data_IF_426120098028
#
_entry.id   IF_426120098028
#
_cell.length_a   1.000
_cell.length_b   1.000
_cell.length_c   1.000
_cell.angle_alpha   90.00
_cell.angle_beta   90.00
_cell.angle_gamma   90.00
#
_symmetry.space_group_name_H-M   'P 1'
#
loop_
_entity.id
_entity.type
_entity.pdbx_description
1 polymer ?
#
# COMPACT_ATOMS: atom_id res chain seq x y z
N UNK A 1 84.47 22.17 -36.88
CA UNK A 1 83.97 21.86 -35.52
C UNK A 1 83.01 22.21 -34.96
N UNK A 2 82.37 21.57 -34.58
CA UNK A 2 80.88 21.29 -34.52
C UNK A 2 80.64 21.02 -33.12
N UNK A 3 79.91 21.62 -32.05
CA UNK A 3 79.48 20.63 -31.02
C UNK A 3 77.31 20.61 -30.76
N UNK A 4 76.73 19.93 -30.88
CA UNK A 4 75.63 19.42 -31.55
C UNK A 4 74.96 19.86 -29.56
N UNK A 5 73.76 20.66 -30.20
CA UNK A 5 72.75 20.77 -28.95
C UNK A 5 71.84 20.06 -28.69
N UNK A 6 71.60 19.06 -27.97
CA UNK A 6 70.94 18.20 -27.21
C UNK A 6 69.90 19.35 -26.02
N UNK A 7 68.57 19.58 -26.70
CA UNK A 7 67.59 19.73 -25.68
C UNK A 7 66.88 18.43 -25.73
N UNK A 8 66.79 17.99 -24.78
CA UNK A 8 65.88 17.30 -23.99
C UNK A 8 64.54 17.57 -23.37
N UNK A 9 63.32 16.89 -24.58
CA UNK A 9 62.05 16.73 -23.90
C UNK A 9 61.65 16.52 -22.34
N UNK A 10 61.18 17.40 -21.63
CA UNK A 10 60.70 17.07 -20.45
C UNK A 10 59.08 17.86 -20.08
N UNK A 11 58.76 18.05 -20.92
CA UNK A 11 57.55 18.37 -21.61
C UNK A 11 56.30 17.62 -21.31
N UNK A 12 56.36 15.65 -21.82
CA UNK A 12 55.71 15.05 -21.91
C UNK A 12 55.14 14.47 -20.96
N UNK A 13 55.43 14.55 -20.13
CA UNK A 13 55.86 13.12 -18.48
C UNK A 13 55.05 14.25 -17.46
N UNK A 14 54.27 15.51 -17.73
CA UNK A 14 53.90 15.97 -16.66
C UNK A 14 52.60 16.48 -17.03
N UNK A 15 52.01 16.31 -18.20
CA UNK A 15 50.73 16.56 -19.09
C UNK A 15 50.08 15.28 -18.61
N UNK A 16 51.01 13.55 -19.18
CA UNK A 16 50.41 11.97 -18.61
C UNK A 16 50.17 11.98 -16.89
N UNK A 17 50.23 12.74 -16.54
CA UNK A 17 50.33 12.78 -14.94
C UNK A 17 49.30 13.29 -14.26
N UNK A 18 49.12 14.26 -14.32
CA UNK A 18 47.88 15.44 -14.59
C UNK A 18 46.55 14.61 -15.50
N UNK A 19 46.62 14.01 -16.70
CA UNK A 19 45.29 13.24 -17.27
C UNK A 19 45.24 12.01 -16.24
N UNK A 20 46.09 11.26 -15.70
CA UNK A 20 46.16 10.12 -15.16
C UNK A 20 45.33 10.49 -13.54
N UNK A 21 45.62 11.66 -12.82
CA UNK A 21 45.05 12.41 -11.68
C UNK A 21 43.65 12.96 -11.74
N UNK A 22 43.26 13.06 -13.10
CA UNK A 22 42.20 13.77 -13.74
C UNK A 22 40.77 12.42 -13.71
N UNK A 23 41.72 11.16 -14.60
CA UNK A 23 40.75 10.05 -15.14
C UNK A 23 40.24 9.81 -12.92
N UNK A 24 41.36 9.51 -12.74
CA UNK A 24 40.93 9.07 -11.01
C UNK A 24 40.26 9.59 -10.18
N UNK A 25 40.29 10.88 -10.31
CA UNK A 25 38.79 11.62 -9.76
C UNK A 25 37.65 11.44 -10.07
N UNK A 26 37.53 10.56 -11.43
CA UNK A 26 36.16 10.47 -11.63
C UNK A 26 35.33 8.83 -11.45
N UNK A 27 36.49 8.21 -10.81
CA UNK A 27 36.03 6.89 -10.32
C UNK A 27 35.82 7.06 -8.95
N UNK A 28 35.78 8.24 -8.06
CA UNK A 28 35.03 8.16 -6.64
C UNK A 28 33.47 7.99 -6.78
N UNK A 29 33.00 8.39 -7.66
CA UNK A 29 31.37 7.85 -7.75
C UNK A 29 30.98 6.89 -6.49
N UNK A 30 30.65 7.52 -5.41
CA UNK A 30 30.91 6.80 -4.43
C UNK A 30 29.29 5.95 -4.98
N UNK A 31 29.56 4.26 -4.35
CA UNK A 31 28.82 4.11 -4.15
C UNK A 31 27.55 4.25 -3.07
N UNK A 32 26.72 4.99 -2.98
CA UNK A 32 25.88 5.09 -1.79
C UNK A 32 25.36 3.90 -1.10
N UNK A 33 25.92 3.64 0.04
CA UNK A 33 25.21 2.57 0.75
C UNK A 33 23.64 2.45 0.20
N UNK A 34 23.20 1.65 0.10
CA UNK A 34 21.71 1.19 0.30
C UNK A 34 21.16 0.94 1.75
N UNK A 35 20.66 1.50 2.30
CA UNK A 35 19.70 1.30 3.76
C UNK A 35 18.38 1.11 3.63
N UNK A 36 17.95 -0.12 4.60
CA UNK A 36 17.06 -0.61 4.38
C UNK A 36 15.57 0.34 4.75
N UNK A 37 15.16 0.81 4.38
CA UNK A 37 13.76 1.94 4.68
C UNK A 37 12.79 0.96 5.30
N UNK A 38 11.95 0.07 4.60
CA UNK A 38 11.23 -0.88 5.16
C UNK A 38 11.29 -2.17 4.95
N UNK A 39 10.50 -3.26 5.65
CA UNK A 39 10.67 -4.84 5.71
C UNK A 39 9.68 -5.27 5.93
N UNK A 40 9.52 -6.84 5.55
CA UNK A 40 8.48 -7.48 5.65
C UNK A 40 6.90 -7.45 5.45
N UNK A 41 7.22 -6.29 3.92
CA UNK A 41 6.00 -5.97 3.59
C UNK A 41 5.26 -6.39 2.82
N UNK A 42 3.66 -6.61 2.55
CA UNK A 42 3.11 -7.22 1.41
C UNK A 42 3.67 -6.36 -0.07
N UNK A 43 3.60 -7.50 -0.80
CA UNK A 43 3.93 -6.35 -2.40
C UNK A 43 2.83 -5.79 -2.98
N UNK A 44 2.20 -5.53 -2.55
CA UNK A 44 1.19 -4.29 -2.83
C UNK A 44 1.79 -2.68 -2.21
N UNK A 45 2.21 -3.01 -0.88
CA UNK A 45 2.68 -2.07 -0.14
C UNK A 45 4.08 -1.50 -0.17
N UNK A 46 4.82 -2.37 -0.65
CA UNK A 46 6.13 -2.36 -1.41
C UNK A 46 5.99 -1.51 -3.12
N UNK A 47 5.20 -1.95 -3.59
CA UNK A 47 5.06 -0.92 -4.79
C UNK A 47 4.35 0.05 -4.18
N UNK A 48 3.35 0.49 -3.54
CA UNK A 48 3.04 1.69 -3.17
C UNK A 48 3.80 2.72 -2.30
N UNK A 49 5.03 1.69 -1.49
CA UNK A 49 6.14 2.86 -1.17
C UNK A 49 7.17 2.69 -2.61
N UNK A 50 7.41 1.92 -3.39
CA UNK A 50 8.48 2.67 -4.19
C UNK A 50 8.03 3.56 -5.58
N UNK A 51 6.69 3.56 -5.80
CA UNK A 51 6.16 4.52 -6.68
C UNK A 51 5.97 6.07 -6.03
N UNK A 52 5.78 5.98 -4.68
CA UNK A 52 5.39 7.29 -3.92
C UNK A 52 7.03 7.88 -3.73
N UNK A 53 7.96 6.56 -3.29
CA UNK A 53 9.57 7.88 -3.52
C UNK A 53 10.01 8.04 -4.83
N UNK A 54 9.77 7.25 -5.77
CA UNK A 54 10.20 7.52 -7.14
C UNK A 54 9.53 8.81 -7.75
N UNK A 55 8.40 9.01 -7.41
CA UNK A 55 7.28 10.19 -7.74
C UNK A 55 7.96 11.36 -7.05
N UNK A 56 8.48 11.13 -6.06
CA UNK A 56 9.36 12.73 -5.19
C UNK A 56 10.93 12.82 -5.83
N UNK A 57 11.16 11.76 -6.71
CA UNK A 57 12.59 11.79 -7.04
C UNK A 57 13.46 11.33 -6.15
N UNK A 58 13.34 10.38 -5.48
CA UNK A 58 14.24 9.51 -4.37
C UNK A 58 14.31 8.29 -5.13
N UNK A 59 15.44 7.80 -5.56
CA UNK A 59 15.78 6.48 -5.78
C UNK A 59 15.16 5.21 -4.94
N UNK A 60 14.40 4.10 -5.15
CA UNK A 60 13.85 2.88 -4.67
C UNK A 60 14.15 1.71 -4.94
N UNK A 61 14.29 1.32 -4.78
CA UNK A 61 14.29 -0.61 -5.03
C UNK A 61 13.84 -1.58 -3.79
N UNK A 62 12.90 -2.67 -4.63
CA UNK A 62 12.28 -3.61 -3.98
C UNK A 62 13.06 -4.96 -4.48
N UNK A 63 13.52 -5.52 -2.89
CA UNK A 63 13.81 -6.50 -2.88
C UNK A 63 12.79 -7.54 -2.24
N UNK A 64 13.20 -9.02 -2.83
CA UNK A 64 13.05 -10.23 -1.92
C UNK A 64 12.96 -10.19 -0.54
N UNK A 65 12.03 -10.38 0.57
CA UNK A 65 12.86 -10.46 1.84
C UNK A 65 12.18 -12.45 2.35
N UNK A 66 12.39 -12.65 3.25
CA UNK A 66 11.75 -14.13 4.12
C UNK A 66 10.46 -14.33 4.04
N UNK A 67 10.10 -15.30 3.76
CA UNK A 67 8.39 -15.78 3.72
C UNK A 67 7.26 -15.34 2.52
N UNK A 68 8.13 -14.63 0.96
CA UNK A 68 7.14 -14.33 0.44
C UNK A 68 6.94 -12.41 0.71
N UNK A 69 7.86 -12.52 1.62
CA UNK A 69 7.71 -10.70 1.52
C UNK A 69 8.66 -9.71 0.63
N UNK A 70 8.55 -8.67 1.33
CA UNK A 70 9.30 -7.44 0.10
C UNK A 70 9.83 -6.88 1.16
N UNK A 71 11.21 -6.40 0.79
CA UNK A 71 12.01 -5.38 1.44
C UNK A 71 12.01 -3.59 0.58
N UNK A 72 12.37 -2.90 0.98
CA UNK A 72 12.34 -1.12 0.47
C UNK A 72 13.76 -0.86 0.70
N UNK A 73 14.59 -0.57 -0.06
CA UNK A 73 15.98 0.33 -0.04
C UNK A 73 16.31 1.30 -0.89
N UNK A 74 16.63 2.16 0.13
CA UNK A 74 16.84 3.53 -0.73
C UNK A 74 18.45 3.77 -0.50
N UNK A 75 18.73 4.76 -0.95
CA UNK A 75 20.19 5.25 -0.76
C UNK A 75 20.59 6.08 0.61
N UNK A 76 21.39 5.46 1.50
CA UNK A 76 21.33 5.86 3.15
C UNK A 76 21.49 7.64 2.59
N UNK A 77 22.32 8.20 2.50
CA UNK A 77 22.22 9.62 1.66
C UNK A 77 20.53 10.20 1.94
N UNK A 78 19.62 9.41 1.56
CA UNK A 78 18.12 10.24 1.40
C UNK A 78 17.29 9.44 1.96
N UNK A 79 17.69 8.82 3.38
CA UNK A 79 17.37 7.87 3.79
C UNK A 79 16.37 8.66 4.78
N UNK A 80 16.56 9.77 5.49
CA UNK A 80 15.76 10.87 6.26
C UNK A 80 14.77 11.43 5.49
N UNK A 81 15.09 11.99 3.98
CA UNK A 81 13.80 12.00 3.10
C UNK A 81 12.87 11.12 2.89
N UNK A 82 13.27 10.13 2.81
CA UNK A 82 12.53 9.03 1.97
C UNK A 82 11.50 8.83 3.38
N UNK A 83 12.03 8.80 4.67
CA UNK A 83 11.00 8.71 5.63
C UNK A 83 9.89 9.24 6.16
N UNK A 84 10.77 10.76 6.06
CA UNK A 84 9.68 11.75 6.07
C UNK A 84 8.43 11.91 5.12
N UNK A 85 8.97 11.65 3.93
CA UNK A 85 7.80 11.39 2.57
C UNK A 85 6.97 10.29 2.97
N UNK A 86 7.98 9.17 3.49
CA UNK A 86 6.93 8.19 3.71
C UNK A 86 6.01 8.18 4.79
N UNK A 87 5.90 8.61 5.66
CA UNK A 87 5.63 9.57 6.99
C UNK A 87 4.50 10.53 6.97
N UNK A 88 4.72 11.44 6.28
CA UNK A 88 3.47 12.05 5.72
C UNK A 88 2.28 12.07 4.61
N UNK A 89 2.87 10.82 3.87
CA UNK A 89 1.97 9.76 3.19
C UNK A 89 1.02 9.13 3.86
N UNK A 90 1.15 8.57 5.07
CA UNK A 90 0.86 7.40 5.94
C UNK A 90 0.96 6.00 5.16
N UNK A 91 2.13 5.88 4.78
CA UNK A 91 3.04 4.46 4.52
C UNK A 91 3.92 4.17 5.43
N UNK A 92 3.99 2.66 5.28
CA UNK A 92 3.12 1.74 5.06
C UNK A 92 1.56 2.27 5.37
N UNK A 93 0.73 1.35 4.72
CA UNK A 93 -0.76 1.53 5.45
C UNK A 93 -0.84 0.20 6.49
N UNK A 94 -1.40 0.84 7.68
CA UNK A 94 -1.32 0.13 8.60
C UNK A 94 -2.54 -1.35 8.22
N UNK A 95 -2.15 -2.64 8.28
CA UNK A 95 -2.59 -3.62 7.92
C UNK A 95 -3.30 -3.73 9.24
N UNK A 96 -4.97 -3.35 9.23
CA UNK A 96 -6.17 -3.65 10.01
C UNK A 96 -6.30 -5.18 10.60
N UNK A 97 -6.30 -6.09 11.31
CA UNK A 97 -6.53 -7.14 11.37
C UNK A 97 -7.95 -7.15 11.68
N UNK A 98 -8.80 -7.72 10.81
CA UNK A 98 -10.08 -7.61 10.49
C UNK A 98 -10.86 -8.78 12.17
N UNK A 99 -11.88 -8.19 12.11
CA UNK A 99 -12.32 -8.85 13.60
C UNK A 99 -12.04 -10.36 13.38
N UNK A 100 -12.04 -11.14 12.15
CA UNK A 100 -12.24 -12.76 11.84
C UNK A 100 -10.74 -13.08 12.03
N UNK A 101 -10.04 -11.91 12.12
CA UNK A 101 -8.46 -12.31 12.65
C UNK A 101 -8.07 -12.76 13.61
N UNK A 102 -8.79 -11.82 14.34
CA UNK A 102 -8.65 -11.84 16.15
C UNK A 102 -9.24 -13.42 16.54
N UNK A 103 -10.45 -13.31 15.32
CA UNK A 103 -11.41 -14.48 16.30
C UNK A 103 -10.71 -16.06 15.63
N UNK A 104 -9.51 -15.65 15.13
CA UNK A 104 -8.32 -17.27 14.25
C UNK A 104 -8.81 -18.12 15.67
N UNK A 105 -9.56 -19.20 14.58
CA UNK A 105 -9.70 -20.91 15.52
C UNK A 105 -7.95 -21.25 16.22
N UNK A 106 -7.92 -20.76 17.61
CA UNK A 106 -6.76 -21.39 18.56
C UNK A 106 -7.51 -22.20 19.22
N UNK A 107 -7.82 -23.60 18.69
CA UNK A 107 -8.25 -24.91 19.43
C UNK A 107 -9.40 -25.59 18.63
N UNK A 108 -9.30 -26.87 19.02
CA UNK A 108 -10.57 -27.77 18.57
C UNK A 108 -12.41 -27.55 18.85
N UNK A 109 -12.05 -26.70 19.71
CA UNK A 109 -13.43 -26.12 20.21
C UNK A 109 -14.12 -24.70 19.82
N UNK A 110 -15.09 -24.21 19.19
CA UNK A 110 -14.96 -23.10 18.63
C UNK A 110 -16.30 -22.71 19.98
N UNK A 111 -16.76 -21.84 20.26
CA UNK A 111 -18.16 -21.01 20.87
C UNK A 111 -19.16 -20.77 19.49
N UNK A 112 -20.35 -20.88 19.62
CA UNK A 112 -21.25 -20.37 18.94
C UNK A 112 -21.21 -19.11 18.61
N UNK A 113 -20.96 -18.41 19.36
CA UNK A 113 -20.72 -16.74 19.34
C UNK A 113 -19.40 -16.46 17.93
N UNK A 114 -18.30 -17.44 17.99
CA UNK A 114 -17.15 -17.19 17.71
C UNK A 114 -17.21 -17.73 16.16
N UNK A 115 -18.16 -18.65 16.07
CA UNK A 115 -18.88 -19.19 14.08
C UNK A 115 -19.40 -18.00 14.10
N UNK A 116 -20.70 -17.66 14.86
CA UNK A 116 -21.30 -15.96 14.46
C UNK A 116 -20.43 -15.13 13.72
N UNK A 117 -19.30 -14.53 14.51
CA UNK A 117 -18.50 -13.54 14.38
C UNK A 117 -17.13 -14.10 12.90
N UNK A 118 -16.92 -15.03 12.90
CA UNK A 118 -16.45 -15.51 11.95
C UNK A 118 -17.42 -15.81 10.59
N UNK A 119 -18.60 -16.13 10.70
CA UNK A 119 -19.34 -15.94 9.56
C UNK A 119 -19.39 -14.59 8.85
N UNK A 120 -20.18 -13.41 9.75
CA UNK A 120 -20.24 -11.84 9.51
C UNK A 120 -19.05 -11.94 8.98
N UNK A 121 -17.85 -11.96 9.72
CA UNK A 121 -16.34 -11.48 8.61
C UNK A 121 -16.26 -12.06 7.33
N UNK A 122 -16.77 -13.12 7.18
CA UNK A 122 -16.57 -13.88 5.82
C UNK A 122 -17.93 -13.49 5.11
N UNK A 123 -18.81 -12.90 5.37
CA UNK A 123 -19.69 -12.33 4.63
C UNK A 123 -19.31 -11.01 4.55
N UNK A 124 -18.85 -9.99 5.39
CA UNK A 124 -18.23 -9.00 4.67
C UNK A 124 -17.66 -8.91 3.84
N UNK A 125 -16.39 -9.41 4.25
CA UNK A 125 -15.04 -9.87 3.05
C UNK A 125 -15.85 -10.04 1.39
N UNK A 126 -16.69 -11.39 1.52
CA UNK A 126 -17.30 -11.66 0.62
C UNK A 126 -18.30 -10.55 -0.59
N UNK A 127 -18.56 -9.57 0.19
CA UNK A 127 -19.54 -8.79 -0.03
C UNK A 127 -18.13 -7.41 -0.72
N UNK A 128 -17.77 -6.88 0.09
CA UNK A 128 -16.61 -6.28 0.15
C UNK A 128 -15.81 -6.65 -1.64
N UNK A 129 -15.76 -7.99 -1.56
CA UNK A 129 -15.29 -8.31 -2.69
C UNK A 129 -16.14 -8.23 -3.86
N UNK A 130 -16.62 -8.55 -4.21
CA UNK A 130 -17.97 -8.45 -4.65
C UNK A 130 -18.24 -7.22 -5.11
N UNK A 131 -18.29 -6.16 -4.44
CA UNK A 131 -18.64 -4.69 -5.00
C UNK A 131 -17.30 -4.36 -5.30
N UNK A 132 -16.20 -4.47 -5.21
CA UNK A 132 -14.45 -4.02 -5.35
C UNK A 132 -14.76 -4.36 -6.87
N UNK A 133 -15.02 -5.33 -7.44
CA UNK A 133 -15.53 -6.01 -9.03
C UNK A 133 -16.60 -4.88 -9.82
N UNK A 134 -16.92 -3.95 -9.28
CA UNK A 134 -17.71 -2.94 -10.28
C UNK A 134 -16.63 -1.66 -10.56
N UNK A 135 -16.63 -1.49 -11.84
CA UNK A 135 -15.90 -0.48 -12.97
C UNK A 135 -16.00 1.04 -12.01
N UNK A 136 -14.52 1.15 -11.43
CA UNK A 136 -14.62 2.73 -10.70
C UNK A 136 -14.45 2.56 -9.16
N UNK A 137 -14.46 1.78 -8.67
CA UNK A 137 -14.44 0.99 -6.75
C UNK A 137 -13.14 0.37 -6.98
N UNK A 138 -12.10 1.31 -6.38
CA UNK A 138 -10.75 1.07 -6.13
C UNK A 138 -10.70 0.33 -4.33
N UNK A 139 -11.61 -0.09 -3.72
CA UNK A 139 -11.79 -0.91 -2.63
C UNK A 139 -13.29 -0.65 -1.99
N UNK A 140 -13.61 -1.53 -1.19
CA UNK A 140 -15.02 -1.41 -0.36
C UNK A 140 -14.67 -1.79 0.46
N UNK A 141 -15.27 -1.88 1.86
CA UNK A 141 -15.56 -2.01 3.31
C UNK A 141 -17.16 -2.87 3.55
N UNK A 142 -17.27 -3.31 3.67
CA UNK A 142 -18.66 -3.64 4.37
C UNK A 142 -18.46 -3.77 6.12
N UNK A 143 -19.68 -3.67 6.72
CA UNK A 143 -19.55 -3.43 7.82
C UNK A 143 -21.12 -3.60 8.46
N UNK A 144 -20.91 -5.32 9.01
CA UNK A 144 -22.50 -5.81 9.55
C UNK A 144 -23.09 -6.09 10.90
N UNK A 145 -23.54 -5.66 11.06
CA UNK A 145 -24.36 -5.63 13.02
C UNK A 145 -25.22 -6.52 12.73
N UNK A 146 -25.61 -7.45 12.83
CA UNK A 146 -26.25 -8.60 13.47
C UNK A 146 -26.77 -8.47 14.77
N UNK A 147 -27.90 -8.22 15.80
CA UNK A 147 -28.01 -8.39 16.67
C UNK A 147 -28.68 -9.57 17.08
N UNK A 148 -28.16 -10.08 18.27
CA UNK A 148 -28.62 -11.09 19.05
C UNK A 148 -30.20 -10.62 19.65
N UNK A 149 -31.03 -11.41 19.00
CA UNK A 149 -32.55 -11.32 19.40
C UNK A 149 -32.58 -12.25 20.14
N UNK A 150 -33.76 -12.07 21.16
CA UNK A 150 -34.25 -12.45 22.59
C UNK A 150 -35.53 -13.69 21.49
N UNK A 151 -35.60 -14.41 21.75
CA UNK A 151 -36.61 -15.47 20.74
C UNK A 151 -38.15 -15.32 21.71
N UNK A 152 -38.00 -14.30 22.95
CA UNK A 152 -39.04 -14.25 24.09
C UNK A 152 -39.17 -12.79 24.06
N UNK A 153 -38.21 -11.49 23.41
CA UNK A 153 -38.24 -10.04 22.99
C UNK A 153 -39.78 -9.88 21.90
N UNK A 154 -39.99 -8.91 22.43
CA UNK A 154 -41.38 -8.44 21.44
C UNK A 154 -41.28 -7.89 20.52
N UNK A 155 -39.99 -7.25 20.19
CA UNK A 155 -39.46 -6.52 19.19
C UNK A 155 -37.85 -7.04 18.83
N UNK A 156 -37.86 -7.53 17.79
CA UNK A 156 -37.30 -7.87 17.47
C UNK A 156 -35.89 -6.37 16.67
N UNK A 157 -34.32 -6.33 16.94
CA UNK A 157 -33.60 -5.60 16.89
C UNK A 157 -33.19 -5.98 15.22
N UNK A 158 -33.63 -4.81 14.43
CA UNK A 158 -33.33 -4.72 13.05
C UNK A 158 -31.74 -4.87 12.35
N UNK A 159 -31.20 -5.48 11.69
CA UNK A 159 -30.01 -6.02 11.35
C UNK A 159 -29.71 -4.35 10.43
N UNK A 160 -28.37 -4.29 10.28
CA UNK A 160 -27.69 -2.82 9.67
C UNK A 160 -26.37 -3.00 8.88
N UNK A 161 -26.20 -2.43 7.99
CA UNK A 161 -25.18 -2.55 7.42
C UNK A 161 -24.53 -0.96 6.97
N UNK A 162 -22.99 -0.81 6.60
CA UNK A 162 -22.28 0.34 6.80
C UNK A 162 -21.50 -0.16 5.42
N UNK A 163 -21.37 0.86 4.04
CA UNK A 163 -20.61 0.41 2.95
C UNK A 163 -19.96 1.24 3.03
N UNK A 164 -18.18 1.39 3.04
CA UNK A 164 -17.37 2.57 2.33
C UNK A 164 -17.07 2.25 1.40
N UNK A 165 -17.11 3.04 0.21
CA UNK A 165 -16.43 2.94 -1.15
C UNK A 165 -15.24 4.07 -1.50
N UNK A 166 -14.20 3.61 -1.72
CA UNK A 166 -13.67 4.19 -2.31
C UNK A 166 -13.33 4.34 -3.65
N UNK A 167 -13.48 5.09 -4.30
CA UNK A 167 -13.80 5.34 -6.13
C UNK A 167 -12.28 6.32 -6.91
N UNK A 168 -12.60 6.19 -7.74
CA UNK A 168 -11.52 6.64 -8.59
C UNK A 168 -12.21 8.40 -9.18
N UNK A 169 -11.17 8.94 -9.14
CA UNK A 169 -11.29 10.57 -9.07
C UNK A 169 -12.39 10.91 -9.90
N UNK A 170 -12.20 9.94 -11.39
CA UNK A 170 -13.24 10.22 -11.94
C UNK A 170 -14.70 9.10 -12.43
N UNK A 171 -15.05 8.61 -11.74
CA UNK A 171 -15.65 7.58 -11.46
C UNK A 171 -17.13 8.09 -10.43
N UNK A 172 -18.33 8.20 -11.43
CA UNK A 172 -19.66 8.63 -10.89
C UNK A 172 -19.96 7.08 -10.05
N UNK A 173 -20.46 7.09 -9.08
CA UNK A 173 -20.80 5.65 -8.77
C UNK A 173 -22.60 5.76 -8.10
N UNK A 174 -23.26 7.16 -8.38
CA UNK A 174 -24.45 7.55 -7.86
C UNK A 174 -25.48 6.32 -7.97
N UNK A 175 -25.47 6.23 -9.37
CA UNK A 175 -26.22 5.09 -10.26
C UNK A 175 -26.49 3.63 -9.72
N UNK A 176 -25.04 3.43 -9.25
CA UNK A 176 -24.60 2.05 -8.62
C UNK A 176 -25.49 1.90 -6.97
N UNK A 177 -25.50 2.72 -6.28
CA UNK A 177 -25.71 3.11 -4.71
C UNK A 177 -26.88 1.86 -4.96
N UNK A 178 -27.97 2.48 -5.50
CA UNK A 178 -29.56 1.44 -5.04
C UNK A 178 -29.41 -0.18 -5.56
N UNK A 179 -28.40 -0.50 -6.35
CA UNK A 179 -27.94 -1.55 -6.65
C UNK A 179 -26.77 -2.54 -5.61
N UNK A 180 -25.98 -1.88 -5.18
CA UNK A 180 -24.87 -1.95 -4.25
C UNK A 180 -26.02 -2.47 -2.88
N UNK A 181 -27.25 -1.56 -2.60
CA UNK A 181 -27.86 -1.85 -1.82
C UNK A 181 -28.40 -2.81 -1.65
N UNK A 182 -28.92 -3.18 -2.96
CA UNK A 182 -29.61 -4.11 -2.95
C UNK A 182 -29.14 -5.40 -2.95
N UNK A 183 -27.86 -5.78 -3.34
CA UNK A 183 -26.93 -6.70 -2.99
C UNK A 183 -26.74 -6.90 -1.71
N UNK A 184 -26.38 -6.18 -1.24
CA UNK A 184 -26.10 -6.06 0.47
C UNK A 184 -27.53 -6.48 1.31
N UNK A 185 -28.50 -5.97 1.23
CA UNK A 185 -30.31 -6.56 1.67
C UNK A 185 -30.31 -8.18 0.95
N UNK A 186 -30.06 -8.50 0.09
CA UNK A 186 -29.96 -9.77 -0.23
C UNK A 186 -29.31 -10.54 0.05
N UNK A 187 -27.96 -10.75 0.94
CA UNK A 187 -26.99 -11.13 1.13
C UNK A 187 -27.59 -11.29 2.96
N UNK A 188 -27.79 -10.61 2.97
CA UNK A 188 -28.23 -10.15 5.03
C UNK A 188 -29.68 -10.78 5.26
N UNK A 189 -29.75 -11.59 5.83
CA UNK A 189 -30.82 -11.96 6.70
C UNK A 189 -31.64 -10.85 7.44
N UNK A 190 -33.03 -10.68 7.49
CA UNK A 190 -33.93 -9.56 8.17
C UNK A 190 -33.08 -7.77 7.57
N UNK A 191 -31.95 -7.80 7.36
CA UNK A 191 -31.69 -6.76 7.14
C UNK A 191 -33.15 -5.42 5.51
N UNK A 192 -33.04 -4.80 6.25
CA UNK A 192 -34.30 -3.61 5.73
C UNK A 192 -33.08 -2.63 4.75
N UNK A 193 -33.86 -2.37 3.67
CA UNK A 193 -33.02 -1.65 2.81
C UNK A 193 -32.78 0.30 3.17
N UNK A 194 -33.21 0.57 3.76
CA UNK A 194 -33.11 1.66 4.85
C UNK A 194 -32.07 1.90 6.10
N UNK A 195 -31.95 0.22 6.64
CA UNK A 195 -30.45 0.30 7.19
C UNK A 195 -29.68 0.16 6.38
N UNK A 196 -28.79 0.49 5.45
CA UNK A 196 -28.21 0.35 4.91
C UNK A 196 -27.31 1.78 4.35
N UNK A 197 -26.80 1.96 4.87
CA UNK A 197 -25.71 3.05 4.51
C UNK A 197 -24.77 2.96 3.60
N UNK A 198 -24.99 3.64 2.53
CA UNK A 198 -23.39 3.31 1.69
C UNK A 198 -22.32 4.94 1.60
N UNK A 199 -21.28 4.85 1.75
CA UNK A 199 -20.50 6.41 1.49
C UNK A 199 -19.55 6.18 0.55
N UNK A 200 -19.34 6.83 -0.47
CA UNK A 200 -18.38 7.47 -1.23
C UNK A 200 -17.63 8.08 -1.06
N UNK A 201 -16.15 7.76 -1.26
CA UNK A 201 -14.79 8.68 -0.78
C UNK A 201 -14.12 8.61 -2.26
N UNK A 202 -14.33 9.87 -2.45
CA UNK A 202 -13.42 9.76 -4.27
C UNK A 202 -11.87 10.70 -3.57
N UNK A 203 -10.67 9.32 -4.60
CA UNK A 203 -9.59 9.59 -4.52
C UNK A 203 -9.06 11.55 -5.53
N UNK A 204 -8.35 11.68 -4.96
CA UNK A 204 -7.90 13.30 -5.47
C UNK A 204 -7.60 12.83 -7.20
N UNK A 205 -7.49 13.90 -8.04
CA UNK A 205 -7.15 13.82 -9.15
C UNK A 205 -5.43 13.56 -9.28
N UNK A 206 -4.82 12.67 -10.37
CA UNK A 206 -3.47 12.40 -10.21
C UNK A 206 -2.36 13.87 -10.60
N UNK A 207 -1.98 14.49 -9.54
CA UNK A 207 -1.27 15.50 -10.06
C UNK A 207 -0.28 16.39 -11.02
N UNK A 208 -0.80 16.80 -11.94
CA UNK A 208 -0.12 17.53 -13.00
C UNK A 208 1.23 17.28 -12.63
N UNK A 209 2.07 16.90 -13.57
CA UNK A 209 3.80 16.97 -13.75
C UNK A 209 3.41 18.09 -14.43
#
# INVERSE_FOLDING_TARGET
MNPSNKSSSTAGARGRRAACLAALALLASGCDKEARLNTNLEETQANLIVAALLDAGISAHKSPGDEGAWNVTVAESRFADAANLLEKKGLPRRAFNGVGEVFKKSGMVSSPSEERIRFMDALAQDLARTISGIDGVLDARVHIVLPENDPFARNALPSSAAVALRARYDADLTDYIPSIKGLVKNAIEGLAFEKISVTVFQDPPPARK
#
